data_IF_401069948628
#
_entry.id   IF_401069948628
#
_cell.length_a   1.000
_cell.length_b   1.000
_cell.length_c   1.000
_cell.angle_alpha   90.00
_cell.angle_beta   90.00
_cell.angle_gamma   90.00
#
_symmetry.space_group_name_H-M   'P 1'
#
loop_
_entity.id
_entity.type
_entity.pdbx_description
1 polymer ?
#
# COMPACT_ATOMS: atom_id res chain seq x y z
N UNK A 1 9.53 -11.43 14.39
CA UNK A 1 9.27 -11.31 12.73
C UNK A 1 9.27 -13.12 12.38
N UNK A 2 10.18 -13.34 12.87
CA UNK A 2 10.44 -14.86 12.34
C UNK A 2 9.76 -15.78 13.11
N UNK A 3 9.54 -15.40 14.50
CA UNK A 3 8.19 -16.62 14.90
C UNK A 3 7.37 -16.26 14.23
N UNK A 4 6.41 -14.91 13.91
CA UNK A 4 5.19 -14.71 13.41
C UNK A 4 5.22 -15.56 11.89
N UNK A 5 5.89 -15.50 11.33
CA UNK A 5 5.71 -15.98 9.78
C UNK A 5 6.06 -17.54 10.42
N UNK A 6 6.96 -17.93 11.08
CA UNK A 6 7.02 -19.24 11.32
C UNK A 6 5.47 -19.95 11.76
N UNK A 7 4.83 -19.50 12.69
CA UNK A 7 3.68 -19.68 13.18
C UNK A 7 2.69 -19.19 12.27
N UNK A 8 2.75 -18.81 10.99
CA UNK A 8 1.65 -18.60 10.28
C UNK A 8 1.94 -19.35 9.04
N UNK A 9 2.90 -20.12 8.70
CA UNK A 9 3.50 -20.96 8.29
C UNK A 9 3.00 -22.63 8.59
N UNK A 10 2.85 -22.69 9.89
CA UNK A 10 2.92 -23.84 10.30
C UNK A 10 1.07 -24.54 10.50
N UNK A 11 0.34 -23.24 10.58
CA UNK A 11 -0.92 -23.38 11.02
C UNK A 11 -1.93 -23.55 9.49
N UNK A 12 -1.73 -23.06 8.66
CA UNK A 12 -2.75 -23.02 7.46
C UNK A 12 -2.02 -22.96 6.02
N UNK A 13 -2.68 -23.21 4.67
CA UNK A 13 -2.25 -22.48 3.43
C UNK A 13 -1.80 -20.78 3.51
N UNK A 14 -0.50 -20.42 3.35
CA UNK A 14 -0.60 -19.28 3.38
C UNK A 14 -1.04 -18.11 2.45
N UNK A 15 -2.05 -17.05 3.33
CA UNK A 15 -2.51 -16.49 2.34
C UNK A 15 -1.59 -15.08 2.24
N UNK A 16 -1.49 -14.81 0.88
CA UNK A 16 -0.50 -13.35 0.96
C UNK A 16 -1.03 -12.16 0.24
N UNK A 17 -0.96 -11.13 0.72
CA UNK A 17 -1.55 -9.88 0.42
C UNK A 17 -0.32 -9.06 0.14
N UNK A 18 -0.75 -8.33 -1.15
CA UNK A 18 0.14 -6.99 -1.56
C UNK A 18 -0.14 -5.94 -1.88
N UNK A 19 -0.29 -4.66 -0.81
CA UNK A 19 -0.61 -3.18 -0.94
C UNK A 19 0.24 -3.03 -2.11
N UNK A 20 -0.71 -2.25 -2.98
CA UNK A 20 0.10 -1.41 -4.02
C UNK A 20 -0.19 -0.31 -4.27
N UNK A 21 -0.24 0.79 -4.69
CA UNK A 21 -0.67 1.90 -5.45
C UNK A 21 -0.97 1.75 -6.65
N UNK A 22 -1.65 2.84 -7.31
CA UNK A 22 -2.23 2.57 -8.49
C UNK A 22 -0.77 2.62 -9.62
N UNK A 23 -1.12 2.72 -10.62
CA UNK A 23 -0.03 3.23 -11.94
C UNK A 23 0.68 4.45 -11.85
N UNK A 24 0.96 4.59 -11.24
CA UNK A 24 1.70 6.54 -10.76
C UNK A 24 2.83 6.29 -12.35
N UNK A 25 2.84 7.40 -12.71
CA UNK A 25 3.56 7.68 -13.35
C UNK A 25 5.58 7.33 -13.52
N UNK A 26 5.95 6.58 -14.40
CA UNK A 26 7.60 6.29 -14.05
C UNK A 26 8.56 6.36 -15.24
N UNK A 27 9.76 6.90 -15.02
CA UNK A 27 10.94 6.41 -15.70
C UNK A 27 11.98 5.58 -15.08
N UNK A 28 12.76 5.04 -15.99
CA UNK A 28 13.92 3.70 -15.56
C UNK A 28 13.61 3.00 -14.12
N UNK A 29 12.06 2.70 -14.13
CA UNK A 29 11.65 2.07 -12.65
C UNK A 29 11.54 3.06 -11.57
N UNK A 30 11.74 3.97 -11.36
CA UNK A 30 11.25 5.16 -10.50
C UNK A 30 10.26 6.10 -11.02
N UNK A 31 9.58 6.74 -9.74
CA UNK A 31 8.74 7.38 -9.63
C UNK A 31 9.00 8.93 -10.48
N UNK A 32 8.00 9.46 -11.43
CA UNK A 32 7.76 10.51 -11.67
C UNK A 32 7.03 11.55 -10.67
N UNK A 33 6.79 12.94 -11.23
CA UNK A 33 6.08 13.82 -10.60
C UNK A 33 5.04 13.43 -11.14
N UNK A 34 3.63 13.49 -10.20
CA UNK A 34 2.32 13.42 -10.31
C UNK A 34 1.05 13.66 -11.07
N UNK A 35 1.75 13.75 -12.35
CA UNK A 35 0.96 14.75 -13.42
C UNK A 35 -0.62 14.16 -13.93
N UNK A 36 -0.43 12.60 -13.58
CA UNK A 36 -1.40 12.07 -14.44
C UNK A 36 -1.40 10.81 -13.68
N UNK A 37 -2.51 9.97 -14.27
CA UNK A 37 -2.49 8.30 -13.53
C UNK A 37 -2.78 7.49 -14.69
N UNK A 38 -1.58 6.41 -15.24
CA UNK A 38 -1.94 5.42 -16.21
C UNK A 38 -2.88 4.10 -15.89
N UNK A 39 -3.59 3.75 -17.13
CA UNK A 39 -4.19 2.39 -16.61
C UNK A 39 -3.25 1.11 -16.93
N UNK A 40 -2.23 1.32 -16.29
CA UNK A 40 -1.10 -0.16 -16.70
C UNK A 40 -0.78 -0.75 -15.24
N UNK A 41 -0.48 -1.59 -15.42
CA UNK A 41 0.82 -2.32 -14.13
C UNK A 41 1.14 -1.50 -13.25
N UNK A 42 0.84 -1.01 -11.78
CA UNK A 42 1.54 -0.54 -10.54
C UNK A 42 3.31 -0.73 -11.05
N UNK A 43 4.10 -0.15 -10.84
CA UNK A 43 5.48 -0.10 -10.83
C UNK A 43 5.85 -0.90 -9.52
N UNK A 44 5.57 -0.57 -8.27
CA UNK A 44 5.67 -1.24 -7.36
C UNK A 44 5.17 -2.91 -7.44
N UNK A 45 3.83 -3.25 -7.72
CA UNK A 45 3.89 -4.52 -8.66
C UNK A 45 4.49 -5.02 -9.31
N UNK A 46 4.88 -4.67 -10.19
CA UNK A 46 5.84 -4.88 -10.99
C UNK A 46 7.25 -5.41 -10.89
N UNK A 47 8.25 -4.99 -9.52
CA UNK A 47 8.83 -5.44 -8.81
C UNK A 47 8.51 -6.07 -7.55
N UNK A 48 7.10 -6.06 -7.23
CA UNK A 48 7.18 -7.48 -6.76
C UNK A 48 7.08 -8.84 -7.29
N UNK A 49 6.48 -8.76 -8.16
CA UNK A 49 6.58 -10.53 -8.91
C UNK A 49 7.63 -10.94 -8.94
N UNK A 50 8.97 -10.86 -9.24
CA UNK A 50 10.20 -11.64 -8.93
C UNK A 50 10.12 -12.24 -8.21
N UNK A 51 9.87 -11.05 -6.87
CA UNK A 51 9.98 -11.60 -5.30
C UNK A 51 9.06 -12.40 -5.31
N UNK A 52 7.52 -12.46 -5.44
CA UNK A 52 6.59 -13.39 -5.26
C UNK A 52 6.87 -15.07 -5.94
N UNK A 53 7.30 -14.58 -7.00
CA UNK A 53 7.31 -15.74 -7.48
C UNK A 53 8.33 -17.09 -7.05
N UNK A 54 9.78 -16.18 -6.13
CA UNK A 54 10.21 -17.40 -5.42
C UNK A 54 9.78 -17.64 -4.50
N UNK A 55 8.81 -16.67 -3.40
CA UNK A 55 8.09 -16.70 -2.46
C UNK A 55 7.11 -18.19 -2.85
N UNK A 56 6.39 -17.96 -3.75
CA UNK A 56 5.50 -19.28 -4.34
C UNK A 56 6.47 -20.40 -4.90
N UNK A 57 7.43 -20.37 -4.83
CA UNK A 57 8.65 -21.39 -5.45
C UNK A 57 8.55 -22.42 -3.73
N UNK A 58 9.22 -21.70 -2.99
CA UNK A 58 9.31 -21.75 -1.43
C UNK A 58 8.10 -22.67 -0.69
N UNK A 59 6.52 -21.65 -1.13
CA UNK A 59 5.35 -22.24 -0.84
C UNK A 59 4.32 -22.40 -1.95
N UNK A 60 4.82 -23.66 -2.44
CA UNK A 60 3.46 -23.47 -3.77
C UNK A 60 2.16 -23.56 -3.70
N UNK A 61 1.39 -23.77 -2.29
CA UNK A 61 0.66 -24.11 -1.97
C UNK A 61 -0.08 -22.41 -2.17
N UNK A 62 0.90 -21.34 -1.58
CA UNK A 62 0.51 -19.76 -1.45
C UNK A 62 -0.72 -19.01 -2.29
N UNK A 63 -1.29 -18.36 -1.52
CA UNK A 63 -2.42 -17.97 -2.26
C UNK A 63 -2.21 -16.12 -2.20
N UNK A 64 -1.70 -15.65 -3.36
CA UNK A 64 -1.29 -14.53 -3.41
C UNK A 64 -2.54 -13.26 -4.07
N UNK A 65 -2.78 -12.25 -3.72
CA UNK A 65 -3.88 -10.98 -3.39
C UNK A 65 -3.12 -9.49 -3.89
N UNK A 66 -2.98 -9.40 -4.71
CA UNK A 66 -2.56 -7.70 -4.98
C UNK A 66 -3.84 -6.85 -4.27
N UNK A 67 -3.62 -5.59 -3.67
CA UNK A 67 -4.51 -5.08 -3.50
C UNK A 67 -4.19 -3.36 -3.69
N UNK A 68 -5.04 -2.93 -4.99
CA UNK A 68 -4.62 -1.57 -5.10
C UNK A 68 -5.39 -0.84 -4.69
N UNK A 69 -5.03 0.17 -4.02
CA UNK A 69 -5.12 1.71 -3.17
C UNK A 69 -6.24 1.94 -3.80
N UNK A 70 -7.62 1.47 -4.43
CA UNK A 70 -9.05 2.12 -4.77
C UNK A 70 -9.53 3.62 -3.96
N UNK A 71 -9.19 3.51 -2.58
CA UNK A 71 -9.66 4.82 -1.98
C UNK A 71 -9.03 5.83 -2.51
N UNK A 72 -7.53 6.03 -2.87
CA UNK A 72 -6.95 6.78 -3.24
C UNK A 72 -7.38 7.90 -4.37
N UNK A 73 -8.50 7.57 -4.88
CA UNK A 73 -9.62 8.51 -5.75
C UNK A 73 -10.72 9.62 -5.14
N UNK A 74 -10.34 9.13 -3.54
CA UNK A 74 -11.28 10.18 -2.50
C UNK A 74 -9.86 10.76 -1.98
N UNK A 75 -8.84 10.97 -2.60
CA UNK A 75 -7.94 11.88 -1.96
C UNK A 75 -7.65 13.13 -2.89
N UNK A 76 -8.49 14.52 -2.02
CA UNK A 76 -8.17 16.05 -3.20
C UNK A 76 -6.85 16.12 -3.39
N UNK A 77 -5.77 16.34 -2.83
CA UNK A 77 -4.23 16.54 -3.72
C UNK A 77 -4.15 15.08 -4.87
N UNK A 78 -4.13 14.07 -4.64
CA UNK A 78 -4.20 13.32 -5.79
C UNK A 78 -4.36 13.94 -6.93
N UNK A 79 -6.17 13.75 -6.99
CA UNK A 79 -7.04 14.50 -7.78
C UNK A 79 -6.15 15.79 -8.32
N UNK A 80 -6.40 16.99 -7.26
CA UNK A 80 -5.36 18.24 -8.15
C UNK A 80 -4.58 18.25 -8.49
N UNK A 81 -3.45 17.01 -8.24
CA UNK A 81 -1.81 17.20 -8.90
C UNK A 81 -2.30 16.27 -10.52
N UNK A 82 -2.86 15.22 -10.17
CA UNK A 82 -3.62 14.85 -11.57
C UNK A 82 -4.19 15.81 -12.68
N UNK A 83 -5.04 16.63 -12.00
CA UNK A 83 -6.03 17.10 -12.65
C UNK A 83 -7.04 16.46 -13.34
N UNK A 84 -7.56 15.05 -12.48
CA UNK A 84 -8.52 13.78 -13.00
C UNK A 84 -9.88 14.48 -12.22
N UNK A 85 -11.05 14.53 -12.43
CA UNK A 85 -12.51 14.16 -11.94
C UNK A 85 -12.24 12.86 -10.87
N UNK A 86 -13.36 12.72 -10.21
CA UNK A 86 -12.87 11.63 -9.38
C UNK A 86 -13.61 10.58 -9.93
N UNK A 87 -14.25 10.36 -11.11
CA UNK A 87 -14.58 9.12 -11.96
C UNK A 87 -13.50 8.88 -12.57
N UNK A 88 -12.54 9.81 -13.80
CA UNK A 88 -11.45 9.44 -14.38
C UNK A 88 -10.50 8.93 -13.52
N UNK A 89 -10.23 9.23 -12.04
CA UNK A 89 -9.54 8.70 -11.58
C UNK A 89 -9.95 6.98 -10.81
N UNK A 90 -10.92 7.23 -10.63
CA UNK A 90 -11.37 5.52 -10.69
C UNK A 90 -11.48 4.77 -11.74
N UNK A 91 -11.48 5.39 -12.97
CA UNK A 91 -11.73 4.43 -13.94
C UNK A 91 -10.41 4.09 -14.29
N UNK A 92 -9.05 5.38 -13.81
CA UNK A 92 -7.30 4.54 -14.15
C UNK A 92 -7.47 3.59 -13.49
N UNK A 93 -7.85 3.64 -11.86
CA UNK A 93 -7.85 2.81 -11.10
C UNK A 93 -8.51 1.34 -10.88
N UNK A 94 -9.30 1.39 -12.17
CA UNK A 94 -10.12 -0.03 -12.37
C UNK A 94 -9.34 -0.82 -13.83
N UNK A 95 -8.58 0.47 -14.73
CA UNK A 95 -7.35 -0.02 -15.67
C UNK A 95 -6.11 -0.52 -14.94
N UNK A 96 -6.04 -0.40 -13.96
CA UNK A 96 -4.68 -0.97 -13.23
C UNK A 96 -5.32 -2.24 -12.57
N UNK A 97 -6.25 -2.23 -11.90
CA UNK A 97 -6.56 -3.79 -11.76
C UNK A 97 -6.69 -4.33 -12.69
N UNK A 98 -7.36 -3.88 -13.80
CA UNK A 98 -7.60 -4.62 -14.71
C UNK A 98 -6.38 -5.24 -15.85
N UNK A 99 -5.23 -4.34 -15.63
CA UNK A 99 -3.95 -5.06 -16.41
C UNK A 99 -3.12 -6.04 -15.75
N UNK A 100 -2.80 -5.40 -14.48
CA UNK A 100 -2.38 -5.79 -13.25
C UNK A 100 -2.50 -7.48 -13.04
N UNK A 101 -4.45 -7.48 -13.21
CA UNK A 101 -4.93 -9.56 -13.58
C UNK A 101 -4.19 -9.77 -14.40
N UNK A 102 -4.73 -8.98 -16.04
CA UNK A 102 -3.49 -9.39 -16.76
C UNK A 102 -2.41 -10.27 -17.23
N UNK A 103 -1.76 -9.43 -16.16
CA UNK A 103 -0.22 -9.62 -15.51
C UNK A 103 0.13 -11.10 -15.25
N UNK A 104 -0.55 -10.92 -14.24
CA UNK A 104 -0.24 -12.38 -13.24
C UNK A 104 -1.12 -13.40 -12.86
N UNK A 105 -2.10 -13.50 -14.36
CA UNK A 105 -3.06 -14.51 -14.92
C UNK A 105 -2.36 -15.83 -14.75
N UNK A 106 -1.24 -16.00 -15.50
CA UNK A 106 -0.60 -16.75 -15.83
C UNK A 106 0.01 -17.66 -14.16
N UNK A 107 0.22 -17.09 -13.18
CA UNK A 107 0.70 -17.55 -11.77
C UNK A 107 -0.80 -17.68 -10.83
N UNK A 108 -1.60 -17.66 -11.60
CA UNK A 108 -2.73 -18.04 -10.58
C UNK A 108 -3.44 -17.05 -9.18
N UNK A 109 -2.91 -15.66 -9.53
CA UNK A 109 -2.75 -14.81 -8.74
C UNK A 109 -4.19 -13.87 -8.48
N UNK A 110 -4.34 -13.37 -7.68
CA UNK A 110 -5.77 -12.21 -7.67
C UNK A 110 -5.26 -11.55 -7.35
N UNK A 111 -6.20 -10.29 -7.81
CA UNK A 111 -5.98 -8.74 -8.14
C UNK A 111 -7.55 -8.20 -7.23
N UNK A 112 -7.28 -7.45 -6.65
CA UNK A 112 -8.88 -6.49 -6.17
C UNK A 112 -8.53 -5.04 -5.80
N UNK A 113 -9.43 -4.54 -5.82
CA UNK A 113 -9.24 -3.06 -4.90
C UNK A 113 -9.43 -3.32 -3.51
N UNK A 114 -8.59 -2.53 -2.77
CA UNK A 114 -8.14 -2.79 -1.33
C UNK A 114 -9.32 -2.70 -0.62
N UNK A 115 -10.70 -1.26 -0.79
CA UNK A 115 -11.92 -1.45 -0.74
C UNK A 115 -12.96 -2.21 -0.96
N UNK A 116 -12.69 -3.44 -1.57
CA UNK A 116 -13.97 -4.41 -2.01
C UNK A 116 -13.07 -5.80 -1.66
N UNK A 117 -11.69 -5.40 -1.09
CA UNK A 117 -11.10 -6.63 -0.24
C UNK A 117 -11.71 -6.56 1.27
N UNK A 118 -11.14 -5.47 1.73
CA UNK A 118 -11.29 -4.82 3.42
C UNK A 118 -12.77 -3.77 3.61
N UNK A 119 -13.93 -4.60 3.09
CA UNK A 119 -15.05 -2.80 2.87
C UNK A 119 -15.13 -2.15 4.25
N UNK A 120 -14.84 -2.29 5.23
CA UNK A 120 -14.67 -0.93 6.56
C UNK A 120 -13.50 -0.70 6.79
N UNK A 121 -12.52 -0.67 5.34
CA UNK A 121 -11.31 0.05 6.04
C UNK A 121 -11.52 1.56 5.72
N UNK A 122 -11.98 2.43 5.33
CA UNK A 122 -12.38 3.61 5.12
C UNK A 122 -12.75 3.91 6.50
N UNK A 123 -13.67 3.19 7.39
CA UNK A 123 -14.07 3.31 8.89
C UNK A 123 -12.95 2.88 9.56
N UNK A 124 -12.11 1.98 9.53
CA UNK A 124 -10.79 1.68 10.30
C UNK A 124 -10.06 2.77 9.95
N UNK A 125 -9.61 3.09 9.09
CA UNK A 125 -8.65 4.47 8.69
C UNK A 125 -9.00 6.02 9.48
N UNK A 126 -10.49 5.77 9.17
CA UNK A 126 -10.85 7.07 10.12
C UNK A 126 -11.09 7.01 11.95
N UNK A 127 -10.93 5.72 12.12
CA UNK A 127 -11.14 5.52 13.87
C UNK A 127 -9.66 5.41 14.17
N UNK A 128 -8.60 5.09 13.52
CA UNK A 128 -7.40 4.86 13.65
C UNK A 128 -6.88 6.36 13.45
N UNK A 129 -6.38 7.06 12.25
CA UNK A 129 -6.78 8.89 12.51
C UNK A 129 -6.70 9.30 13.79
N UNK A 130 -8.31 9.16 14.69
CA UNK A 130 -8.60 9.79 15.74
C UNK A 130 -7.26 9.35 16.95
N UNK A 131 -7.08 7.89 16.97
CA UNK A 131 -6.69 7.49 17.87
C UNK A 131 -4.97 7.86 17.92
N UNK A 132 -4.59 8.20 16.63
CA UNK A 132 -3.36 8.65 16.45
C UNK A 132 -2.81 9.99 16.96
N UNK A 133 -3.88 10.70 16.46
CA UNK A 133 -4.16 12.62 16.90
C UNK A 133 -4.41 12.48 18.57
N UNK A 134 -4.60 11.40 18.98
CA UNK A 134 -4.60 11.45 20.63
C UNK A 134 -3.63 10.77 21.22
N UNK A 135 -2.43 10.32 20.59
CA UNK A 135 -1.62 9.53 21.59
C UNK A 135 -0.13 10.79 21.29
N UNK A 136 0.19 11.45 21.84
CA UNK A 136 1.19 12.56 22.21
C UNK A 136 2.67 11.63 21.57
N UNK A 137 2.80 10.47 21.97
CA UNK A 137 4.19 9.29 21.12
C UNK A 137 4.09 9.05 19.99
N UNK A 138 2.48 9.05 19.12
CA UNK A 138 2.37 8.75 17.85
C UNK A 138 2.44 9.91 17.24
N UNK A 139 2.11 11.56 17.77
CA UNK A 139 2.89 12.43 17.12
C UNK A 139 3.63 12.76 17.03
N UNK A 140 4.56 12.72 17.07
CA UNK A 140 5.98 12.81 17.56
C UNK A 140 6.90 11.86 16.36
N UNK A 141 6.73 10.75 16.05
CA UNK A 141 6.28 10.12 15.40
C UNK A 141 5.81 10.14 13.87
N UNK A 142 4.75 10.51 13.82
CA UNK A 142 4.16 11.11 12.43
C UNK A 142 5.10 12.57 12.33
N UNK A 143 5.79 12.96 13.14
CA UNK A 143 6.48 14.58 12.46
C UNK A 143 7.62 14.12 11.86
N UNK A 144 8.02 13.11 12.69
CA UNK A 144 9.53 12.46 11.91
C UNK A 144 9.46 11.47 10.56
N UNK A 145 7.87 10.85 10.75
CA UNK A 145 7.83 10.85 9.24
C UNK A 145 7.72 11.40 8.02
N UNK A 146 6.98 13.07 8.53
CA UNK A 146 6.58 13.68 7.80
C UNK A 146 7.46 14.07 7.26
N UNK A 147 9.06 14.41 7.93
CA UNK A 147 9.82 15.27 7.34
C UNK A 147 10.53 14.33 6.46
N UNK A 148 10.38 12.36 6.68
CA UNK A 148 11.27 12.01 6.06
C UNK A 148 10.92 11.59 4.86
N UNK A 149 9.44 11.84 4.79
CA UNK A 149 8.77 11.76 3.00
C UNK A 149 8.78 12.72 2.65
N UNK A 150 9.57 13.75 2.47
CA UNK A 150 9.53 15.12 1.96
C UNK A 150 9.81 14.92 0.60
N UNK A 151 10.84 14.25 0.16
CA UNK A 151 10.68 13.38 -1.36
C UNK A 151 9.80 13.07 -1.63
N UNK A 152 9.20 12.21 -1.26
CA UNK A 152 7.62 11.87 -1.47
C UNK A 152 6.68 12.62 -2.19
N UNK A 153 6.79 14.11 -1.00
CA UNK A 153 5.70 15.39 -1.30
C UNK A 153 6.01 15.82 -2.23
N UNK A 154 7.17 16.01 -2.58
CA UNK A 154 7.47 16.83 -4.02
C UNK A 154 7.40 16.33 -5.18
N UNK A 155 7.18 14.40 -5.35
CA UNK A 155 6.57 13.85 -6.33
C UNK A 155 5.07 13.79 -6.39
N UNK A 156 4.46 13.76 -5.78
CA UNK A 156 2.78 13.34 -5.65
C UNK A 156 2.33 14.55 -5.57
N UNK A 157 2.19 15.46 -4.59
CA UNK A 157 1.46 16.60 -4.06
C UNK A 157 1.97 17.72 -4.57
N UNK A 158 3.00 18.28 -4.90
CA UNK A 158 3.98 19.26 -5.23
C UNK A 158 3.83 20.25 -3.79
N UNK A 159 3.41 21.56 -3.80
CA UNK A 159 3.74 22.46 -3.07
C UNK A 159 2.54 22.49 -1.94
N UNK A 160 2.60 21.77 -0.68
CA UNK A 160 1.88 21.43 0.65
C UNK A 160 2.59 21.88 1.39
N UNK A 161 1.33 22.65 2.66
CA UNK A 161 2.32 23.13 3.57
C UNK A 161 2.41 21.63 4.43
N UNK A 162 3.36 22.05 5.69
CA UNK A 162 3.21 21.45 6.62
C UNK A 162 2.77 20.49 6.94
N UNK A 163 1.66 21.27 7.83
CA UNK A 163 0.08 20.37 8.11
C UNK A 163 -0.49 19.70 7.09
N UNK A 164 -0.56 20.11 5.85
CA UNK A 164 -0.82 19.05 5.06
C UNK A 164 -0.29 17.85 4.55
N UNK A 165 0.81 18.04 4.87
CA UNK A 165 1.55 17.15 4.64
C UNK A 165 1.59 16.11 5.81
N UNK A 166 1.70 16.74 6.90
CA UNK A 166 1.64 15.95 8.25
C UNK A 166 -0.12 15.38 8.31
N UNK A 167 -0.83 15.53 7.77
CA UNK A 167 -2.39 15.24 8.05
C UNK A 167 -2.33 13.72 6.99
N UNK A 168 -1.73 13.90 5.39
CA UNK A 168 -1.10 12.70 4.84
C UNK A 168 -0.39 11.92 4.93
N UNK A 169 0.18 12.28 6.21
CA UNK A 169 1.14 11.07 6.95
C UNK A 169 0.41 10.15 7.96
N UNK A 170 -0.17 11.19 8.36
CA UNK A 170 -1.44 10.49 9.41
C UNK A 170 -2.19 9.36 8.46
N UNK A 171 -2.96 9.89 7.74
CA UNK A 171 -3.86 9.21 6.70
C UNK A 171 -3.06 7.62 6.61
N UNK A 172 -1.44 7.39 6.19
CA UNK A 172 -0.78 6.58 5.59
C UNK A 172 -0.70 5.87 6.41
N UNK A 173 -0.08 6.45 7.43
CA UNK A 173 -0.17 5.67 9.41
C UNK A 173 -1.39 4.68 9.57
N UNK A 174 -2.29 5.49 9.38
CA UNK A 174 -3.61 4.99 9.59
C UNK A 174 -4.08 3.58 8.51
N UNK A 175 -3.86 3.75 7.30
CA UNK A 175 -4.34 2.72 6.55
C UNK A 175 -2.97 1.32 6.59
N UNK A 176 -1.72 1.88 6.85
CA UNK A 176 -0.71 0.63 7.51
C UNK A 176 -1.29 -0.21 8.19
N UNK A 177 -1.75 0.42 9.49
CA UNK A 177 -2.08 0.02 10.90
C UNK A 177 -3.50 -0.70 10.46
N UNK A 178 -4.32 -0.12 9.69
CA UNK A 178 -5.64 -1.22 9.53
C UNK A 178 -5.40 -2.14 8.51
N UNK A 179 -4.66 -1.61 7.78
CA UNK A 179 -4.22 -3.18 6.93
C UNK A 179 -3.54 -4.47 7.69
N UNK A 180 -2.41 -3.58 8.66
CA UNK A 180 -1.78 -4.82 9.24
C UNK A 180 -2.51 -5.48 10.62
N UNK A 181 -3.76 -4.84 10.83
CA UNK A 181 -4.77 -5.25 12.06
C UNK A 181 -5.90 -6.15 11.43
N UNK A 182 -6.15 -6.22 10.07
CA UNK A 182 -7.25 -6.71 8.93
C UNK A 182 -6.28 -8.21 8.95
N UNK A 183 -4.69 -8.02 8.65
CA UNK A 183 -4.22 -8.98 8.12
C UNK A 183 -4.10 -9.89 9.17
N UNK A 184 -3.35 -9.27 10.62
CA UNK A 184 -3.35 -10.23 11.69
C UNK A 184 -4.66 -10.96 11.85
N UNK A 185 -5.64 -10.59 11.99
CA UNK A 185 -7.09 -10.90 12.65
C UNK A 185 -7.63 -12.34 11.32
N UNK A 186 -7.03 -11.49 9.96
CA UNK A 186 -7.18 -12.86 9.29
C UNK A 186 -6.26 -14.26 8.67
N UNK A 187 -4.90 -13.65 9.59
CA UNK A 187 -3.90 -14.64 9.38
C UNK A 187 -3.47 -14.40 8.03
N UNK A 188 -3.19 -13.18 7.52
CA UNK A 188 -2.35 -12.84 5.93
C UNK A 188 -0.89 -12.62 6.25
N UNK A 189 0.15 -12.71 5.31
CA UNK A 189 1.29 -12.24 5.35
C UNK A 189 1.04 -11.38 4.65
N UNK A 190 2.04 -10.36 5.07
CA UNK A 190 1.69 -8.63 3.76
C UNK A 190 3.29 -9.19 3.30
N UNK A 191 2.99 -8.97 1.87
CA UNK A 191 3.98 -8.74 1.31
C UNK A 191 4.44 -6.59 0.85
N UNK A 192 5.76 -6.22 1.21
CA UNK A 192 5.57 -4.68 1.13
C UNK A 192 6.68 -4.66 0.92
N UNK A 193 6.65 -3.04 0.08
CA UNK A 193 8.34 -2.67 0.22
C UNK A 193 8.63 -1.79 0.99
N UNK A 194 10.52 -1.26 0.56
CA UNK A 194 10.87 -0.79 1.59
C UNK A 194 10.01 0.60 1.74
N UNK A 195 9.73 1.29 2.75
CA UNK A 195 9.11 2.75 2.73
C UNK A 195 9.08 2.89 4.20
N UNK A 196 8.84 4.26 4.65
CA UNK A 196 8.95 4.75 5.48
C UNK A 196 7.63 4.48 6.33
N UNK A 197 6.92 3.41 6.15
CA UNK A 197 5.74 3.70 6.92
C UNK A 197 5.58 2.35 7.25
N UNK A 198 6.24 1.29 7.22
CA UNK A 198 6.59 -0.16 7.25
C UNK A 198 6.52 -0.51 8.93
N UNK A 199 7.03 0.75 9.70
CA UNK A 199 6.95 1.12 10.54
C UNK A 199 5.87 0.57 11.60
N UNK A 200 4.97 1.31 11.24
CA UNK A 200 3.41 1.09 11.37
C UNK A 200 2.71 -0.35 11.39
N UNK A 201 3.58 -1.18 11.08
CA UNK A 201 2.87 -3.19 10.76
C UNK A 201 3.60 -2.93 12.26
N UNK A 202 4.90 -2.60 12.72
CA UNK A 202 5.69 -3.08 13.78
C UNK A 202 4.50 -3.55 15.10
N UNK A 203 3.42 -2.34 15.68
CA UNK A 203 3.04 -2.26 16.83
C UNK A 203 1.81 -3.42 16.35
N UNK A 204 1.15 -3.34 15.69
CA UNK A 204 0.26 -4.24 15.30
C UNK A 204 0.43 -5.74 15.06
N UNK A 205 2.01 -6.30 15.10
CA UNK A 205 2.25 -7.58 15.60
C UNK A 205 1.67 -8.81 13.59
N UNK A 206 1.63 -8.33 12.80
CA UNK A 206 1.34 -8.45 11.58
C UNK A 206 2.74 -9.28 11.40
N UNK A 207 2.28 -10.34 10.29
CA UNK A 207 3.20 -11.22 9.68
C UNK A 207 3.96 -10.55 8.37
N UNK A 208 5.25 -10.16 8.04
CA UNK A 208 5.60 -8.82 7.37
C UNK A 208 6.70 -10.24 6.33
N UNK A 209 6.44 -9.71 5.35
CA UNK A 209 7.84 -10.24 4.10
C UNK A 209 7.71 -8.88 3.40
N UNK A 210 9.52 -8.63 4.10
CA UNK A 210 9.89 -7.40 3.14
C UNK A 210 11.09 -7.76 2.35
N UNK A 211 9.90 -6.92 0.71
CA UNK A 211 10.88 -6.85 -0.16
C UNK A 211 11.63 -5.73 -0.21
N UNK A 212 13.00 -5.71 -0.66
CA UNK A 212 14.04 -4.44 -0.53
C UNK A 212 13.98 -3.46 -2.06
N UNK A 213 12.58 -2.85 -2.20
CA UNK A 213 12.83 -2.23 -3.50
C UNK A 213 12.97 -0.62 -3.56
N UNK A 214 13.41 0.29 -4.12
CA UNK A 214 13.59 1.41 -4.24
C UNK A 214 13.20 1.79 -5.26
N UNK A 215 11.51 2.91 -5.07
CA UNK A 215 10.91 3.53 -6.52
C UNK A 215 10.71 4.64 -6.18
N UNK A 216 11.72 5.30 -5.51
CA UNK A 216 11.97 6.76 -5.42
C UNK A 216 13.05 7.45 -5.53
#
# INVERSE_FOLDING_TARGET
>A
MAIRIGSRLLDETPRIIVPTCPAYPNRRGKFLPVTTLKSGVSLVTIRHIPFLLRVTELIPEASVTILVASHEANDPALRRATSLSRKEFEHRIRGTIHATRKRVAEYGWNVEAITDFFPSFLACRAATIRWIGNDQSLARHIDADTLAREHFYQLFCGAETYEEKRARTTKTAAEYTCLGRHAKDQAYLIVNHTTTNLAWYIPVGVALLHHHVSVY
#
